data_IF_101382091395
#
_entry.id   IF_101382091395
#
_cell.length_a   1.000
_cell.length_b   1.000
_cell.length_c   1.000
_cell.angle_alpha   90.00
_cell.angle_beta   90.00
_cell.angle_gamma   90.00
#
_symmetry.space_group_name_H-M   'P 1'
#
loop_
_entity.id
_entity.type
_entity.pdbx_description
1 polymer ?
#
# COMPACT_ATOMS: atom_id res chain seq x y z
N UNK A 1 37.31 -34.56 -72.92
CA UNK A 1 36.40 -34.25 -72.66
C UNK A 1 35.78 -34.59 -71.00
N UNK A 2 36.56 -33.62 -70.46
CA UNK A 2 36.40 -33.51 -69.11
C UNK A 2 35.26 -33.08 -68.54
N UNK A 3 34.14 -33.51 -67.95
CA UNK A 3 32.96 -32.75 -67.18
C UNK A 3 33.35 -32.85 -65.93
N UNK A 4 33.05 -31.07 -65.45
CA UNK A 4 33.29 -30.67 -63.83
C UNK A 4 31.76 -30.52 -63.60
N UNK A 5 32.21 -31.29 -62.21
CA UNK A 5 30.70 -31.54 -61.38
C UNK A 5 31.15 -30.34 -60.58
N UNK A 6 29.85 -29.46 -60.23
CA UNK A 6 29.92 -28.37 -59.29
C UNK A 6 29.70 -29.03 -58.20
N UNK A 7 29.70 -28.80 -56.38
CA UNK A 7 29.40 -28.84 -55.47
C UNK A 7 27.96 -28.24 -55.06
N UNK A 8 27.17 -28.97 -54.93
CA UNK A 8 25.97 -28.53 -54.15
C UNK A 8 26.13 -27.64 -52.73
N UNK A 9 25.70 -26.64 -53.00
CA UNK A 9 26.01 -25.91 -51.40
C UNK A 9 25.22 -26.11 -51.01
N UNK A 10 24.44 -26.50 -49.63
CA UNK A 10 23.44 -26.71 -48.43
C UNK A 10 23.70 -25.72 -47.72
N UNK A 11 22.43 -24.51 -47.83
CA UNK A 11 22.18 -23.58 -47.03
C UNK A 11 21.80 -24.19 -46.33
N UNK A 12 21.97 -24.29 -44.62
CA UNK A 12 21.24 -24.63 -43.70
C UNK A 12 20.37 -23.28 -43.30
N UNK A 13 19.42 -22.93 -43.17
CA UNK A 13 18.60 -21.96 -42.55
C UNK A 13 18.60 -21.90 -41.10
N UNK A 14 19.48 -21.39 -39.98
CA UNK A 14 19.40 -21.50 -38.81
C UNK A 14 18.26 -20.76 -38.89
N UNK A 15 17.16 -20.95 -38.09
CA UNK A 15 15.74 -20.04 -37.88
C UNK A 15 16.01 -20.32 -36.07
N UNK A 16 16.50 -19.11 -35.90
CA UNK A 16 16.12 -17.92 -34.04
C UNK A 16 15.06 -18.74 -33.66
N UNK A 17 15.03 -19.71 -32.60
CA UNK A 17 13.68 -19.83 -31.89
C UNK A 17 13.44 -18.96 -30.91
N UNK A 18 13.36 -17.97 -31.10
CA UNK A 18 12.97 -16.77 -30.13
C UNK A 18 12.02 -17.46 -28.67
N UNK A 19 12.31 -18.10 -27.85
CA UNK A 19 11.49 -18.36 -26.74
C UNK A 19 11.12 -17.29 -25.97
N UNK A 20 9.79 -16.84 -26.66
CA UNK A 20 8.62 -16.08 -25.54
C UNK A 20 8.52 -16.76 -24.43
N UNK A 21 9.14 -16.29 -23.31
CA UNK A 21 8.63 -16.37 -22.08
C UNK A 21 7.57 -15.20 -21.58
N UNK A 22 7.08 -16.09 -21.09
CA UNK A 22 5.07 -15.67 -20.76
C UNK A 22 6.06 -14.74 -19.22
N UNK A 23 5.79 -12.89 -19.79
CA UNK A 23 5.96 -12.42 -18.60
C UNK A 23 5.19 -12.53 -17.79
N UNK A 24 5.24 -13.28 -16.49
CA UNK A 24 4.56 -13.42 -15.71
C UNK A 24 4.45 -11.77 -14.25
N UNK A 25 3.24 -11.60 -14.91
CA UNK A 25 2.57 -10.55 -14.51
C UNK A 25 2.26 -10.79 -12.83
N UNK A 26 3.29 -9.96 -11.70
CA UNK A 26 2.95 -9.91 -10.35
C UNK A 26 1.42 -9.29 -10.31
N UNK A 27 0.97 -10.04 -10.10
CA UNK A 27 -0.71 -9.90 -9.64
C UNK A 27 -1.09 -8.86 -8.83
N UNK A 28 -1.39 -7.38 -9.02
CA UNK A 28 -1.40 -6.34 -8.26
C UNK A 28 -2.21 -6.83 -6.95
N UNK A 29 -1.53 -6.31 -5.89
CA UNK A 29 -2.09 -7.04 -3.95
C UNK A 29 -3.50 -6.36 -3.81
N UNK A 30 -4.84 -7.06 -4.38
CA UNK A 30 -5.77 -6.29 -3.99
C UNK A 30 -6.59 -6.79 -2.49
N UNK A 31 -7.06 -6.49 -1.24
CA UNK A 31 -7.78 -7.05 -0.68
C UNK A 31 -8.61 -6.38 0.22
N UNK A 32 -9.35 -7.03 0.98
CA UNK A 32 -10.45 -6.13 1.94
C UNK A 32 -10.17 -6.74 3.58
N UNK A 33 -9.91 -5.68 4.56
CA UNK A 33 -9.88 -6.21 5.88
C UNK A 33 -10.25 -5.19 6.73
N UNK A 34 -10.69 -6.09 7.76
CA UNK A 34 -10.81 -5.04 9.37
C UNK A 34 -9.25 -3.97 9.41
N UNK A 35 -8.73 -3.16 9.81
CA UNK A 35 -7.94 -2.54 10.68
C UNK A 35 -8.21 -2.20 12.45
N UNK A 36 -7.19 -2.55 12.75
CA UNK A 36 -7.39 -2.09 14.36
C UNK A 36 -6.13 -1.34 14.47
N UNK A 37 -6.53 -0.10 14.61
CA UNK A 37 -5.32 0.51 15.41
C UNK A 37 -5.41 0.83 16.85
N UNK A 38 -4.00 0.51 17.45
CA UNK A 38 -4.00 0.54 18.91
C UNK A 38 -3.00 2.23 19.26
N UNK A 39 -3.52 3.22 19.83
CA UNK A 39 -2.18 4.31 19.81
C UNK A 39 -2.22 4.43 21.89
N UNK A 40 -1.60 4.31 22.86
CA UNK A 40 -1.82 4.88 23.81
C UNK A 40 -2.71 4.21 24.43
N UNK A 41 -2.75 2.63 24.19
CA UNK A 41 -3.90 2.39 24.64
C UNK A 41 -5.46 2.38 24.41
N UNK A 42 -5.57 3.44 23.25
CA UNK A 42 -7.27 3.78 22.42
C UNK A 42 -6.94 3.04 21.46
N UNK A 43 -8.19 2.39 21.14
CA UNK A 43 -8.33 1.50 19.97
C UNK A 43 -9.14 2.45 18.79
N UNK A 44 -9.21 2.05 18.11
CA UNK A 44 -9.37 2.54 16.64
C UNK A 44 -9.85 1.21 15.53
N UNK A 45 -10.90 1.57 15.39
CA UNK A 45 -11.44 0.28 14.05
C UNK A 45 -11.87 1.01 12.53
N UNK A 46 -11.21 0.74 12.20
CA UNK A 46 -11.46 0.50 10.23
C UNK A 46 -11.96 -0.31 9.23
N UNK A 47 -12.91 -0.06 8.27
CA UNK A 47 -12.24 -1.06 7.34
C UNK A 47 -11.36 -0.56 6.22
N UNK A 48 -10.96 -1.58 5.92
CA UNK A 48 -9.53 -0.97 4.77
C UNK A 48 -10.09 -1.73 3.19
N UNK A 49 -10.46 -1.14 1.97
CA UNK A 49 -10.00 -1.72 0.94
C UNK A 49 -8.59 -0.87 0.43
N UNK A 50 -7.86 -2.32 -0.72
CA UNK A 50 -6.61 -1.77 -0.82
C UNK A 50 -6.44 -2.40 -2.04
N UNK A 51 -5.90 -1.50 -3.27
CA UNK A 51 -5.59 -1.85 -4.56
C UNK A 51 -3.88 -1.09 -4.82
N UNK A 52 -3.22 -1.98 -5.11
CA UNK A 52 -1.86 -1.39 -5.45
C UNK A 52 -2.01 0.61 -6.05
N UNK A 53 -1.39 1.26 -5.22
CA UNK A 53 -1.48 3.06 -5.41
C UNK A 53 -2.79 3.70 -5.12
N UNK A 54 -3.86 2.66 -4.61
CA UNK A 54 -5.15 3.27 -4.31
C UNK A 54 -5.97 2.10 -3.07
N UNK A 55 -6.41 3.41 -2.20
CA UNK A 55 -6.72 2.48 -1.13
C UNK A 55 -8.12 3.46 -0.39
N UNK A 56 -8.97 3.01 0.32
CA UNK A 56 -10.17 3.20 1.04
C UNK A 56 -10.25 3.17 2.18
N UNK A 57 -10.24 3.49 3.58
CA UNK A 57 -10.67 3.35 4.88
C UNK A 57 -11.68 4.23 5.08
N UNK A 58 -12.96 3.27 5.54
CA UNK A 58 -13.98 3.70 6.26
C UNK A 58 -13.90 3.77 7.99
N UNK A 59 -13.24 4.94 8.75
CA UNK A 59 -13.33 5.05 10.25
C UNK A 59 -14.54 4.72 10.60
N UNK A 60 -14.70 4.21 11.88
CA UNK A 60 -15.25 3.62 12.70
C UNK A 60 -15.26 4.42 13.80
N UNK A 61 -15.29 5.88 13.41
CA UNK A 61 -15.26 6.94 14.99
C UNK A 61 -16.40 8.11 14.82
N UNK A 62 -16.43 8.68 15.70
CA UNK A 62 -17.03 9.48 16.07
C UNK A 62 -16.82 11.28 15.17
N UNK A 63 -15.76 11.40 14.39
CA UNK A 63 -14.90 12.22 13.64
C UNK A 63 -15.85 12.55 13.25
N UNK A 64 -15.39 14.11 12.78
CA UNK A 64 -16.13 14.90 11.34
C UNK A 64 -16.26 13.73 9.94
N UNK A 65 -14.38 13.20 9.71
CA UNK A 65 -14.33 12.68 8.44
C UNK A 65 -14.49 11.01 8.80
N UNK A 66 -15.41 10.30 7.76
CA UNK A 66 -15.49 9.11 8.32
C UNK A 66 -14.78 7.76 7.41
N UNK A 67 -14.66 8.76 6.33
CA UNK A 67 -13.88 7.63 4.71
C UNK A 67 -12.88 9.02 4.75
N UNK A 68 -11.89 7.75 4.36
CA UNK A 68 -10.66 8.46 3.33
C UNK A 68 -10.20 7.88 2.37
N UNK A 69 -9.99 8.51 0.97
CA UNK A 69 -9.80 7.70 -0.65
C UNK A 69 -8.71 8.28 -0.60
N UNK A 70 -6.92 7.35 -0.92
CA UNK A 70 -6.25 7.68 -1.08
C UNK A 70 -6.12 7.19 -2.72
N UNK A 71 -5.57 8.05 -3.84
CA UNK A 71 -5.12 7.89 -4.83
C UNK A 71 -3.69 8.61 -4.84
N UNK A 72 -2.99 7.42 -4.38
CA UNK A 72 -1.29 7.59 -5.03
C UNK A 72 -0.91 8.18 -6.15
N UNK A 73 -1.67 7.18 -7.36
CA UNK A 73 -1.55 7.57 -8.72
C UNK A 73 -1.53 9.06 -9.11
N UNK A 74 -2.41 9.43 -8.10
CA UNK A 74 -2.86 10.99 -8.74
C UNK A 74 -2.68 11.81 -7.84
N UNK A 75 -1.77 11.89 -6.79
CA UNK A 75 -1.21 12.18 -5.52
C UNK A 75 -2.11 13.28 -4.64
N UNK A 76 -3.17 12.61 -4.78
CA UNK A 76 -4.47 13.53 -3.91
C UNK A 76 -5.09 12.19 -2.78
N UNK A 77 -5.73 12.68 -1.41
CA UNK A 77 -6.59 12.44 -0.49
C UNK A 77 -7.84 12.86 0.08
N UNK A 78 -8.80 12.27 -0.38
CA UNK A 78 -9.99 12.58 -0.23
C UNK A 78 -10.55 12.16 1.13
N UNK A 79 -10.91 13.41 2.06
CA UNK A 79 -11.35 13.05 3.32
C UNK A 79 -12.84 13.66 3.34
N UNK A 80 -13.78 12.40 3.27
CA UNK A 80 -15.14 12.45 3.30
C UNK A 80 -15.92 12.88 3.96
N UNK A 81 -16.88 13.97 4.29
CA UNK A 81 -17.34 14.13 5.88
C UNK A 81 -19.36 13.85 5.13
N UNK A 82 -19.09 12.21 5.65
CA UNK A 82 -20.22 12.05 4.77
C UNK A 82 -22.21 12.66 5.28
N UNK A 83 -21.61 12.43 6.79
CA UNK A 83 -23.28 13.60 7.17
C UNK A 83 -23.43 14.43 6.39
N UNK A 84 -22.42 15.30 5.78
CA UNK A 84 -22.75 16.81 5.02
C UNK A 84 -22.28 16.72 4.04
N UNK A 85 -21.80 14.97 3.29
CA UNK A 85 -21.48 15.45 1.87
C UNK A 85 -20.78 16.25 1.04
N UNK A 86 -19.83 16.52 1.82
CA UNK A 86 -18.67 17.40 1.73
C UNK A 86 -17.44 16.45 1.49
N UNK A 87 -16.65 17.22 1.10
CA UNK A 87 -15.31 16.21 0.83
C UNK A 87 -13.78 17.65 0.95
N UNK A 88 -12.83 17.38 1.67
CA UNK A 88 -11.59 17.86 2.01
C UNK A 88 -10.25 17.01 0.63
N UNK A 89 -9.92 17.90 -0.61
CA UNK A 89 -9.02 17.28 -0.60
C UNK A 89 -7.63 17.79 -0.34
N UNK A 90 -6.73 16.98 0.37
CA UNK A 90 -5.59 17.17 0.20
C UNK A 90 -4.23 16.63 -0.43
N UNK A 91 -3.28 17.27 -0.58
CA UNK A 91 -1.77 16.46 -1.21
C UNK A 91 -1.51 15.38 -0.46
N UNK A 92 -1.53 14.18 -1.16
CA UNK A 92 -0.78 12.78 -0.85
C UNK A 92 0.36 12.78 -0.40
N UNK A 93 0.92 12.39 0.78
CA UNK A 93 2.49 11.78 0.97
C UNK A 93 2.72 10.52 1.84
N UNK A 94 3.70 9.95 1.77
CA UNK A 94 4.53 8.79 2.36
C UNK A 94 3.69 8.52 3.72
N UNK A 95 3.17 9.28 4.63
CA UNK A 95 2.48 8.83 5.63
C UNK A 95 1.34 8.28 5.64
N UNK A 96 0.78 8.15 5.04
CA UNK A 96 -0.21 7.89 4.22
C UNK A 96 -0.60 6.68 4.16
N UNK A 97 0.37 5.93 3.80
CA UNK A 97 0.92 5.11 3.30
C UNK A 97 0.31 4.10 4.01
N UNK A 98 -0.33 2.72 3.88
CA UNK A 98 -0.65 1.66 4.34
C UNK A 98 0.21 0.08 4.56
N UNK A 99 0.68 -0.03 5.69
CA UNK A 99 2.01 -0.92 6.31
C UNK A 99 1.34 -2.25 5.96
N UNK A 100 1.62 -2.64 4.64
CA UNK A 100 1.25 -3.48 3.65
C UNK A 100 2.13 -4.50 2.82
N UNK A 101 3.02 -4.01 3.44
CA UNK A 101 4.49 -5.01 2.78
C UNK A 101 5.31 -5.53 3.85
N UNK A 102 5.62 -6.99 3.91
CA UNK A 102 6.72 -7.75 4.48
C UNK A 102 7.47 -6.79 5.19
N UNK A 103 8.26 -6.23 4.19
CA UNK A 103 9.58 -5.06 4.45
C UNK A 103 9.01 -3.88 4.92
N UNK A 104 10.01 -3.27 6.31
CA UNK A 104 9.27 -2.23 6.68
C UNK A 104 10.31 -0.93 5.87
N UNK A 105 9.82 0.04 5.95
CA UNK A 105 11.05 1.57 5.32
C UNK A 105 11.65 1.70 6.02
N UNK A 106 13.08 1.57 6.07
CA UNK A 106 14.62 2.15 6.55
C UNK A 106 14.97 0.93 7.47
N UNK A 107 14.00 -0.86 7.07
CA UNK A 107 14.53 -1.88 7.51
C UNK A 107 16.07 -1.84 7.77
N UNK A 108 16.43 -2.20 8.84
CA UNK A 108 18.06 -2.41 9.23
C UNK A 108 18.13 -3.68 9.64
N UNK A 109 17.70 -4.48 10.33
CA UNK A 109 17.37 -5.88 10.64
C UNK A 109 16.31 -6.34 10.78
N UNK A 110 16.30 -7.67 10.62
CA UNK A 110 15.23 -8.54 10.57
C UNK A 110 15.69 -9.86 11.14
N UNK A 111 14.81 -10.70 12.53
CA UNK A 111 15.45 -11.83 13.12
C UNK A 111 13.95 -12.31 13.13
N UNK A 112 13.53 -14.04 13.05
CA UNK A 112 12.79 -14.61 13.09
C UNK A 112 12.63 -15.07 15.21
N UNK A 113 11.85 -14.62 15.47
CA UNK A 113 11.61 -14.92 16.68
C UNK A 113 10.66 -15.85 17.49
N UNK A 114 9.62 -16.31 15.98
CA UNK A 114 8.70 -17.17 16.57
C UNK A 114 7.55 -17.69 15.74
N UNK A 115 6.97 -18.25 16.02
CA UNK A 115 5.89 -18.83 14.67
C UNK A 115 4.21 -19.18 15.43
N UNK A 116 3.20 -18.83 14.60
CA UNK A 116 1.55 -18.95 15.10
C UNK A 116 1.09 -18.67 14.10
N UNK A 117 -0.43 -19.42 14.54
CA UNK A 117 -1.58 -19.10 14.05
C UNK A 117 -1.92 -18.20 14.30
N UNK A 118 -2.25 -17.07 12.90
CA UNK A 118 -3.47 -15.84 13.08
C UNK A 118 -4.52 -15.84 12.50
N UNK A 119 -5.77 -15.80 13.04
CA UNK A 119 -6.64 -15.83 11.84
C UNK A 119 -7.08 -16.97 10.78
N UNK A 120 -6.35 -17.95 11.28
CA UNK A 120 -6.46 -19.47 10.32
C UNK A 120 -5.04 -19.49 9.61
N UNK A 121 -4.01 -18.29 9.77
CA UNK A 121 -3.29 -18.30 8.27
C UNK A 121 -2.04 -18.74 9.26
N UNK A 122 -1.05 -19.20 9.12
CA UNK A 122 0.24 -19.65 9.24
C UNK A 122 1.16 -18.22 9.35
N UNK A 123 2.01 -17.58 10.43
CA UNK A 123 2.52 -16.94 10.74
C UNK A 123 4.03 -16.83 10.99
N UNK A 124 4.76 -16.43 10.93
CA UNK A 124 5.97 -16.26 11.47
C UNK A 124 6.20 -14.31 12.37
N UNK A 125 6.69 -14.79 13.09
CA UNK A 125 7.14 -13.45 14.13
C UNK A 125 8.20 -13.11 14.04
N UNK A 126 8.12 -11.75 13.31
CA UNK A 126 9.82 -11.07 13.15
C UNK A 126 9.68 -9.93 14.63
N UNK A 127 11.19 -10.07 14.82
CA UNK A 127 11.82 -8.62 15.76
C UNK A 127 12.64 -7.49 14.42
N UNK A 128 11.76 -6.61 14.15
CA UNK A 128 12.29 -5.72 13.10
C UNK A 128 12.56 -4.82 13.68
N UNK A 129 14.25 -4.21 13.32
CA UNK A 129 14.98 -3.10 13.87
C UNK A 129 14.80 -2.31 12.55
N UNK A 130 14.11 -0.64 12.68
CA UNK A 130 14.60 0.24 11.70
C UNK A 130 14.63 1.91 11.82
N UNK A 131 15.56 2.48 10.94
CA UNK A 131 16.08 3.23 11.05
C UNK A 131 15.75 4.58 10.47
N UNK A 132 15.87 5.46 10.59
CA UNK A 132 15.56 7.07 9.77
C UNK A 132 16.25 7.81 10.65
N UNK A 133 17.12 8.42 9.77
CA UNK A 133 18.33 9.85 10.06
C UNK A 133 18.37 8.77 11.53
N UNK A 134 18.32 9.63 12.57
CA UNK A 134 18.95 9.21 14.37
C UNK A 134 18.16 8.21 14.98
N UNK A 135 16.76 8.44 14.22
CA UNK A 135 15.63 7.90 14.85
C UNK A 135 16.01 6.17 14.53
N UNK A 136 16.00 5.35 15.72
CA UNK A 136 15.78 3.76 15.66
C UNK A 136 14.77 3.41 16.38
N UNK A 137 13.56 2.39 15.78
CA UNK A 137 12.39 1.79 16.28
C UNK A 137 12.63 0.62 15.92
N UNK A 138 11.76 0.04 17.10
CA UNK A 138 12.29 -2.03 16.74
C UNK A 138 10.21 -2.09 17.04
N UNK A 139 10.40 -3.37 16.02
CA UNK A 139 8.38 -3.83 15.91
C UNK A 139 8.55 -5.57 15.75
N UNK A 140 7.87 -5.72 16.47
CA UNK A 140 7.19 -6.95 16.03
C UNK A 140 6.35 -7.06 15.12
N UNK A 141 6.38 -7.65 14.03
CA UNK A 141 5.99 -7.70 12.49
C UNK A 141 5.59 -9.04 12.71
N UNK A 142 4.17 -9.93 12.83
CA UNK A 142 3.81 -11.10 12.19
C UNK A 142 3.05 -10.97 10.52
N UNK A 143 3.81 -12.28 9.79
CA UNK A 143 3.70 -12.23 8.36
C UNK A 143 3.13 -12.97 8.34
N UNK A 144 1.89 -13.35 7.29
CA UNK A 144 0.78 -14.86 7.24
C UNK A 144 2.06 -15.14 6.17
N UNK A 145 2.60 -16.49 6.23
CA UNK A 145 3.40 -16.96 4.84
C UNK A 145 2.70 -17.72 3.54
N UNK A 146 1.18 -17.86 3.93
CA UNK A 146 0.11 -18.61 2.80
C UNK A 146 -0.12 -17.72 2.06
N UNK A 147 -0.38 -16.29 2.27
CA UNK A 147 -0.90 -14.90 1.94
C UNK A 147 0.55 -14.40 1.56
N UNK A 148 1.83 -14.05 1.84
CA UNK A 148 2.37 -13.17 1.83
C UNK A 148 1.74 -11.42 2.70
N UNK A 149 1.05 -11.80 3.91
CA UNK A 149 0.75 -10.25 4.24
C UNK A 149 0.63 -10.28 5.55
N UNK A 150 1.21 -9.05 5.91
CA UNK A 150 1.73 -8.35 7.38
C UNK A 150 0.13 -8.37 7.94
N UNK A 151 -0.22 -9.39 8.86
CA UNK A 151 -0.99 -9.38 9.93
C UNK A 151 -1.06 -8.35 10.80
N UNK A 152 0.07 -8.45 11.64
CA UNK A 152 0.16 -6.97 12.72
C UNK A 152 1.40 -6.61 12.44
N UNK A 153 1.30 -5.47 13.19
CA UNK A 153 2.52 -4.61 13.47
C UNK A 153 2.57 -3.97 14.51
N UNK A 154 3.34 -3.98 15.62
CA UNK A 154 3.64 -3.36 17.10
C UNK A 154 5.24 -2.84 17.49
N UNK A 155 4.92 -1.48 17.68
CA UNK A 155 5.90 -1.03 18.45
C UNK A 155 6.66 -2.10 19.56
N UNK A 156 7.84 -2.27 19.74
CA UNK A 156 8.65 -2.96 20.82
C UNK A 156 8.04 -2.23 22.51
N UNK A 157 7.76 -1.09 22.80
CA UNK A 157 7.62 -0.43 23.51
C UNK A 157 5.48 -0.66 24.11
N UNK A 158 5.19 -0.94 23.28
CA UNK A 158 4.24 -1.53 22.89
C UNK A 158 3.28 -0.02 22.69
N UNK A 159 3.67 1.31 22.71
CA UNK A 159 2.58 2.07 22.42
C UNK A 159 2.21 2.36 21.29
N UNK A 160 2.31 1.77 20.00
CA UNK A 160 1.60 1.43 19.08
C UNK A 160 1.17 0.20 18.15
N UNK A 161 -0.15 0.03 17.88
CA UNK A 161 -0.12 -1.41 17.63
C UNK A 161 -0.83 -1.16 16.48
N UNK A 162 -1.12 -1.84 15.17
CA UNK A 162 -1.86 -1.78 13.74
C UNK A 162 -2.29 -3.64 13.43
N UNK A 163 -3.21 -4.16 13.48
CA UNK A 163 -3.54 -5.21 13.40
C UNK A 163 -4.70 -5.32 12.10
N UNK A 164 -4.48 -6.35 11.23
CA UNK A 164 -5.61 -6.84 10.29
C UNK A 164 -6.45 -7.86 10.03
N UNK A 165 -7.43 -7.80 10.25
CA UNK A 165 -8.50 -8.84 10.92
C UNK A 165 -9.73 -9.11 9.46
N UNK A 166 -9.67 -10.30 9.80
CA UNK A 166 -10.51 -10.68 8.22
C UNK A 166 -10.12 -10.54 6.63
N UNK A 167 -9.09 -10.22 6.65
CA UNK A 167 -8.31 -10.06 5.73
C UNK A 167 -8.93 -11.20 4.31
N UNK A 168 -9.41 -10.07 3.31
CA UNK A 168 -9.29 -10.89 1.94
C UNK A 168 -8.80 -10.97 1.01
N UNK A 169 -8.07 -11.35 0.23
CA UNK A 169 -7.70 -11.73 -0.70
C UNK A 169 -8.46 -11.73 -2.08
N UNK A 170 -8.87 -10.28 -2.66
CA UNK A 170 -9.93 -10.75 -3.50
C UNK A 170 -9.64 -9.17 -4.51
N UNK A 171 -10.23 -8.97 -5.54
CA UNK A 171 -10.56 -7.55 -6.28
C UNK A 171 -11.55 -6.77 -5.71
N UNK A 172 -11.12 -5.08 -5.71
CA UNK A 172 -12.33 -4.73 -5.03
C UNK A 172 -12.35 -3.71 -6.30
N UNK A 173 -13.97 -3.42 -6.19
CA UNK A 173 -14.50 -2.26 -7.41
C UNK A 173 -13.66 -1.09 -7.62
N UNK A 174 -13.63 -0.79 -8.48
CA UNK A 174 -13.03 0.87 -8.92
C UNK A 174 -13.89 1.91 -8.44
N UNK A 175 -15.49 1.87 -8.07
CA UNK A 175 -16.37 2.69 -7.82
C UNK A 175 -15.81 2.95 -6.09
N UNK A 176 -15.20 1.82 -5.49
CA UNK A 176 -14.67 2.22 -4.02
C UNK A 176 -13.63 3.91 -3.77
N UNK A 177 -12.87 3.48 -4.66
CA UNK A 177 -11.78 4.62 -4.75
C UNK A 177 -12.23 5.98 -5.68
N UNK A 178 -13.21 6.14 -6.38
CA UNK A 178 -13.90 7.35 -6.71
C UNK A 178 -14.36 8.04 -5.83
N UNK A 179 -14.06 9.21 -5.70
CA UNK A 179 -15.27 10.68 -5.06
C UNK A 179 -16.65 10.18 -5.58
N UNK A 180 -17.48 10.04 -4.46
CA UNK A 180 -18.93 10.45 -4.58
C UNK A 180 -19.43 11.12 -5.40
N UNK A 181 -20.09 11.12 -6.40
CA UNK A 181 -20.69 12.76 -7.70
C UNK A 181 -21.37 13.01 -6.30
N UNK A 182 -22.60 12.84 -5.30
CA UNK A 182 -23.17 13.25 -4.40
C UNK A 182 -22.57 14.33 -3.55
N UNK A 183 -20.94 14.66 -3.83
CA UNK A 183 -20.06 15.15 -2.67
C UNK A 183 -19.88 16.34 -3.18
N UNK A 184 -19.51 17.22 -2.45
CA UNK A 184 -19.39 18.93 -2.75
C UNK A 184 -18.00 19.21 -2.33
N UNK A 185 -16.56 20.06 -2.92
CA UNK A 185 -15.95 20.59 -2.15
C UNK A 185 -16.25 21.50 -0.31
N UNK A 186 -15.30 20.96 0.40
CA UNK A 186 -15.76 21.97 1.67
C UNK A 186 -14.77 23.57 0.99
N UNK A 187 -15.66 24.39 1.41
CA UNK A 187 -15.79 25.73 1.02
C UNK A 187 -14.62 26.22 1.99
N UNK A 188 -13.66 27.11 2.11
CA UNK A 188 -12.64 27.72 2.43
C UNK A 188 -11.40 26.84 3.11
N UNK A 189 -11.53 25.54 2.39
CA UNK A 189 -9.51 24.99 2.89
C UNK A 189 -8.92 24.47 1.61
N UNK A 190 -9.97 24.73 0.13
CA UNK A 190 -8.88 24.72 -0.94
C UNK A 190 -8.78 26.09 -1.39
N UNK A 191 -8.47 26.88 -0.59
CA UNK A 191 -8.07 28.57 -1.53
C UNK A 191 -6.12 28.12 -0.99
N UNK A 192 -5.23 28.07 -2.11
CA UNK A 192 -3.99 28.29 -2.08
C UNK A 192 -3.26 29.63 -0.89
N UNK A 193 -2.50 28.89 -0.30
CA UNK A 193 -1.72 29.79 0.54
C UNK A 193 -1.32 30.83 -0.44
N UNK A 194 -2.15 32.07 -0.09
CA UNK A 194 -1.74 33.72 -0.34
C UNK A 194 -0.65 33.61 -0.74
N UNK A 195 1.02 34.27 -1.96
CA UNK A 195 1.94 34.30 -1.34
C UNK A 195 1.93 35.16 -0.13
N UNK A 196 2.77 35.46 0.70
CA UNK A 196 3.10 36.14 1.92
C UNK A 196 3.59 37.16 1.03
N UNK A 197 3.24 38.40 1.39
CA UNK A 197 3.59 40.23 0.78
C UNK A 197 4.61 40.28 1.19
N UNK A 198 6.17 40.31 0.48
CA UNK A 198 7.43 40.38 0.37
C UNK A 198 7.62 41.65 1.09
N UNK A 199 7.74 41.89 1.99
CA UNK A 199 8.35 43.07 2.73
C UNK A 199 9.26 43.93 2.40
N UNK A 200 8.53 45.10 2.02
CA UNK A 200 9.61 45.97 1.04
C UNK A 200 10.75 46.06 1.79
N UNK A 201 12.18 45.67 1.08
CA UNK A 201 13.38 46.20 2.14
C UNK A 201 13.97 47.76 2.14
N UNK A 202 14.03 47.72 3.33
CA UNK A 202 15.00 48.86 3.92
C UNK A 202 16.39 48.50 3.30
#
# INVERSE_FOLDING_TARGET
MRRVVAPLRWLTLLIPCSLLLPALQAKALEFTADQITKIDGRSQKSNVYYRDNMWRIEHHTMGPVNVSIVRKDKQVVWLLLSRIKHFKAIPYNAEQELRVTETLPGEVSREEIGQEVREGHPTVLYEVTTRQGEQVDVYYQWVATDIHFPMKLAKKDGSWIMEYQHVKMRSVPDSLFNLPLNFHPLEGFNKPAAPEPTAPGM
#
